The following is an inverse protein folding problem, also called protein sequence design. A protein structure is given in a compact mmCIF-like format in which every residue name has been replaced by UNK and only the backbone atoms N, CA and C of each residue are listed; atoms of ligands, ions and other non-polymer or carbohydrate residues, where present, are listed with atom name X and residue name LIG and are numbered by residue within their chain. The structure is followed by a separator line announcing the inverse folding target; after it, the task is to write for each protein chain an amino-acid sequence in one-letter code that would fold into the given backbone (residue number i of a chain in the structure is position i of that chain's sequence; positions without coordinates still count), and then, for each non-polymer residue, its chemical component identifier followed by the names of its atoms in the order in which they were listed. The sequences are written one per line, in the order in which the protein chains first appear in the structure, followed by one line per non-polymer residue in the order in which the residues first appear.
data_IF_507539667000
#
_entry.id   IF_507539667000
#
_cell.length_a   1.000
_cell.length_b   1.000
_cell.length_c   1.000
_cell.angle_alpha   90.00
_cell.angle_beta   90.00
_cell.angle_gamma   90.00
#
_symmetry.space_group_name_H-M   'P 1'
#
loop_
_entity.id
_entity.type
_entity.pdbx_description
1 polymer ?
#
# COMPACT_ATOMS: atom_id res chain seq x y z
N UNK A 1 -2.01 30.88 -34.31
CA UNK A 1 -0.78 30.27 -33.93
C UNK A 1 -1.30 29.66 -32.30
N UNK A 2 -1.34 28.32 -32.51
CA UNK A 2 -1.67 28.22 -30.81
C UNK A 2 -0.37 27.67 -30.20
N UNK A 3 -0.08 27.86 -29.43
CA UNK A 3 0.96 27.90 -28.80
C UNK A 3 1.40 26.52 -27.83
N UNK A 4 2.49 26.02 -28.51
CA UNK A 4 2.75 24.45 -28.62
C UNK A 4 3.31 24.39 -27.01
N UNK A 5 2.88 23.94 -26.23
CA UNK A 5 2.82 23.64 -24.64
C UNK A 5 4.04 23.15 -24.78
N UNK A 6 5.00 22.75 -23.76
CA UNK A 6 5.87 21.86 -23.87
C UNK A 6 5.65 20.67 -23.34
N UNK A 7 5.56 19.34 -23.99
CA UNK A 7 4.96 18.14 -23.53
C UNK A 7 5.48 18.20 -21.64
N UNK A 8 4.55 17.65 -20.91
CA UNK A 8 5.04 16.94 -19.52
C UNK A 8 6.21 15.92 -19.73
N UNK A 9 7.61 16.71 -19.02
CA UNK A 9 8.58 15.98 -18.33
C UNK A 9 8.95 15.54 -17.07
N UNK A 10 9.08 13.86 -17.43
CA UNK A 10 9.32 13.76 -15.93
C UNK A 10 10.85 13.92 -15.32
N UNK A 11 10.73 14.21 -14.13
CA UNK A 11 12.27 14.98 -14.16
C UNK A 11 12.85 13.50 -12.15
N UNK A 12 13.57 13.21 -12.52
CA UNK A 12 14.45 12.98 -10.91
C UNK A 12 14.22 13.72 -10.41
N UNK A 13 13.84 13.78 -8.85
CA UNK A 13 13.62 15.05 -8.04
C UNK A 13 14.24 14.65 -6.54
N UNK A 14 14.63 13.59 -6.41
CA UNK A 14 15.75 13.02 -5.06
C UNK A 14 16.57 11.88 -5.55
N UNK A 15 17.71 11.56 -5.20
CA UNK A 15 18.81 10.47 -4.85
C UNK A 15 18.66 9.13 -4.36
N UNK A 16 17.37 9.36 -3.32
CA UNK A 16 17.11 7.77 -3.02
C UNK A 16 16.27 7.18 -3.91
N UNK A 17 16.77 5.50 -3.93
CA UNK A 17 16.65 4.67 -4.71
C UNK A 17 16.70 2.96 -4.33
N UNK A 18 15.60 2.00 -5.53
CA UNK A 18 15.54 0.73 -5.05
C UNK A 18 15.79 0.59 -5.05
N UNK A 19 17.05 -0.12 -5.05
CA UNK A 19 17.38 -1.13 -5.61
C UNK A 19 17.71 -2.51 -5.88
N UNK A 20 16.82 -3.16 -4.63
CA UNK A 20 16.62 -4.41 -4.45
C UNK A 20 15.10 -4.80 -4.58
N UNK A 21 14.11 -3.63 -4.91
CA UNK A 21 12.68 -3.54 -4.77
C UNK A 21 12.16 -3.45 -5.62
N UNK A 22 10.92 -3.99 -6.18
CA UNK A 22 10.74 -3.67 -7.27
C UNK A 22 9.25 -3.12 -7.02
N UNK A 23 9.02 -1.48 -6.90
CA UNK A 23 7.69 -1.14 -7.30
C UNK A 23 6.31 -1.76 -7.63
N UNK A 24 5.29 -1.65 -7.16
CA UNK A 24 4.09 -2.60 -7.46
C UNK A 24 2.92 -1.62 -7.34
N UNK A 25 3.13 -0.94 -6.24
CA UNK A 25 1.66 -0.40 -6.26
C UNK A 25 1.47 0.84 -5.73
N UNK A 26 1.24 2.17 -6.44
CA UNK A 26 1.14 3.43 -5.69
C UNK A 26 -0.22 3.97 -5.81
N UNK A 27 -0.64 4.62 -4.52
CA UNK A 27 -2.00 5.11 -4.07
C UNK A 27 -1.38 6.71 -3.79
N UNK A 28 -2.38 7.97 -3.74
CA UNK A 28 -2.08 9.05 -3.00
C UNK A 28 -3.25 9.75 -2.24
N UNK A 29 -2.65 10.27 -1.29
CA UNK A 29 -3.73 10.98 -0.28
C UNK A 29 -3.13 11.96 0.17
N UNK A 30 -3.47 13.02 -0.51
CA UNK A 30 -3.44 14.73 -0.30
C UNK A 30 -2.18 14.24 0.06
N UNK A 31 -1.10 14.81 1.35
CA UNK A 31 0.27 15.25 1.13
C UNK A 31 1.13 13.95 1.31
N UNK A 32 0.36 12.32 1.31
CA UNK A 32 1.20 11.15 1.57
C UNK A 32 0.87 10.40 0.21
N UNK A 33 1.78 10.02 0.27
CA UNK A 33 1.96 8.37 -0.74
C UNK A 33 1.89 6.92 0.05
N UNK A 34 1.69 6.61 -0.55
CA UNK A 34 1.84 4.86 -0.09
C UNK A 34 2.19 4.27 -1.08
N UNK A 35 3.48 3.38 -1.34
CA UNK A 35 3.44 2.49 -2.04
C UNK A 35 3.93 1.19 -1.60
N UNK A 36 3.71 -0.08 -2.49
CA UNK A 36 3.76 -1.33 -2.30
C UNK A 36 5.38 -1.60 -2.96
N UNK A 37 6.20 -2.51 -2.87
CA UNK A 37 7.60 -3.20 -3.43
C UNK A 37 7.21 -4.53 -2.67
N UNK A 38 7.67 -5.52 -4.33
CA UNK A 38 8.43 -6.79 -3.83
C UNK A 38 9.55 -6.45 -3.62
N UNK A 39 10.53 -7.93 -3.75
CA UNK A 39 11.41 -8.50 -3.70
C UNK A 39 11.94 -8.23 -5.00
N UNK A 40 12.55 -7.26 -5.65
CA UNK A 40 13.27 -7.46 -7.05
C UNK A 40 14.80 -7.57 -7.07
N UNK A 41 15.16 -8.28 -8.32
CA UNK A 41 16.21 -8.54 -8.74
C UNK A 41 16.51 -10.14 -8.20
N UNK A 42 17.78 -10.81 -8.59
CA UNK A 42 17.94 -12.40 -8.72
C UNK A 42 19.29 -12.27 -7.08
N UNK A 43 18.50 -12.75 -6.29
CA UNK A 43 18.98 -13.29 -4.86
C UNK A 43 20.07 -13.92 -5.57
N UNK A 44 21.15 -14.01 -5.30
CA UNK A 44 22.67 -14.41 -5.45
C UNK A 44 22.25 -15.89 -4.88
N UNK A 45 22.86 -16.79 -5.21
CA UNK A 45 23.06 -18.31 -5.06
C UNK A 45 23.73 -18.63 -3.67
N UNK A 46 23.59 -19.09 -2.88
CA UNK A 46 24.14 -19.13 -1.76
C UNK A 46 23.63 -18.26 -0.19
N UNK A 47 22.80 -17.13 -0.49
CA UNK A 47 22.33 -16.06 -0.13
C UNK A 47 21.04 -16.87 1.03
N UNK A 48 21.21 -16.42 2.15
CA UNK A 48 20.04 -17.08 3.17
C UNK A 48 18.93 -16.21 2.68
N UNK A 49 17.98 -16.74 2.59
CA UNK A 49 16.05 -15.73 2.03
C UNK A 49 16.19 -15.48 3.73
N UNK A 50 15.85 -14.57 4.23
CA UNK A 50 14.84 -14.02 5.63
C UNK A 50 13.93 -13.51 4.85
N UNK A 51 12.92 -13.79 5.95
CA UNK A 51 11.49 -13.66 5.78
C UNK A 51 11.33 -12.04 5.47
N UNK A 52 12.16 -11.38 6.28
CA UNK A 52 12.03 -9.49 5.95
C UNK A 52 12.55 -9.56 4.07
N UNK A 53 13.66 -10.17 3.73
CA UNK A 53 14.33 -9.82 2.61
C UNK A 53 13.40 -10.61 1.09
N UNK A 54 12.16 -11.24 1.68
CA UNK A 54 11.38 -11.70 0.73
C UNK A 54 9.93 -11.60 0.46
N UNK A 55 9.67 -10.46 2.13
CA UNK A 55 8.14 -10.06 2.22
C UNK A 55 7.76 -8.88 1.22
N UNK A 56 6.97 -8.55 0.91
CA UNK A 56 6.39 -7.24 0.34
C UNK A 56 6.50 -6.12 1.29
N UNK A 57 6.89 -5.27 1.19
CA UNK A 57 6.77 -3.78 1.70
C UNK A 57 5.61 -2.52 1.76
N UNK A 58 5.41 -2.30 2.78
CA UNK A 58 5.00 -1.25 3.22
C UNK A 58 5.31 0.38 3.30
N UNK A 59 5.69 1.16 2.28
CA UNK A 59 6.35 2.34 2.23
C UNK A 59 5.13 3.70 2.42
N UNK A 60 5.66 4.78 3.47
CA UNK A 60 4.61 5.55 3.19
C UNK A 60 5.69 6.87 3.05
N UNK A 61 5.22 8.10 2.37
CA UNK A 61 5.91 9.56 2.26
C UNK A 61 4.97 9.95 2.67
N UNK A 62 5.67 11.48 3.32
CA UNK A 62 5.14 12.89 3.30
C UNK A 62 5.58 13.63 2.89
N UNK A 63 4.76 13.48 1.49
CA UNK A 63 5.24 14.95 0.51
C UNK A 63 5.54 16.43 0.82
N UNK A 64 4.54 16.57 2.29
CA UNK A 64 4.84 18.00 2.94
C UNK A 64 6.13 18.69 3.04
N UNK A 65 7.40 17.65 2.97
CA UNK A 65 8.55 17.38 3.48
C UNK A 65 9.25 17.50 1.91
N UNK A 66 10.36 18.47 1.39
CA UNK A 66 10.88 18.06 0.28
C UNK A 66 12.03 17.21 0.24
N UNK A 67 11.60 16.26 -0.50
CA UNK A 67 12.59 14.56 -0.62
C UNK A 67 11.75 13.50 -0.84
N UNK A 68 12.63 12.64 -1.54
CA UNK A 68 11.47 11.33 -1.62
C UNK A 68 12.11 10.12 -0.71
N UNK A 69 12.32 10.51 0.62
CA UNK A 69 12.39 9.45 1.62
C UNK A 69 11.05 9.12 2.37
N UNK A 70 11.39 7.99 2.21
CA UNK A 70 9.92 7.67 3.01
C UNK A 70 10.22 7.67 4.55
N UNK A 71 9.12 8.02 5.24
CA UNK A 71 8.20 8.22 7.20
C UNK A 71 8.22 6.89 7.39
N UNK A 72 7.74 6.07 6.52
CA UNK A 72 7.88 4.21 6.85
C UNK A 72 8.10 3.41 5.88
N UNK A 73 9.12 2.16 6.33
CA UNK A 73 9.65 1.16 5.69
C UNK A 73 9.58 0.51 6.57
N UNK A 74 8.49 -1.11 6.23
CA UNK A 74 8.83 -1.90 6.53
C UNK A 74 8.42 -3.14 5.64
N UNK A 75 8.88 -4.31 6.14
CA UNK A 75 8.73 -6.08 5.43
C UNK A 75 7.50 -5.99 6.07
N UNK A 76 6.41 -6.55 5.14
CA UNK A 76 4.68 -6.74 5.81
C UNK A 76 4.56 -8.19 6.22
N UNK A 77 5.69 -9.07 5.89
CA UNK A 77 5.45 -10.64 6.53
C UNK A 77 4.37 -10.85 5.06
N UNK A 78 3.98 -10.14 4.29
CA UNK A 78 3.37 -10.69 2.87
C UNK A 78 3.84 -10.64 1.92
N UNK A 79 3.55 -11.71 0.81
CA UNK A 79 3.38 -11.69 -0.57
C UNK A 79 2.09 -11.47 -1.39
N UNK A 80 2.52 -10.15 -2.14
CA UNK A 80 1.74 -10.11 -3.60
C UNK A 80 0.67 -9.05 -3.07
N UNK A 81 1.34 -8.24 -1.93
CA UNK A 81 0.75 -7.11 -1.04
C UNK A 81 0.10 -6.48 -2.45
N UNK A 82 -0.83 -5.19 -2.35
CA UNK A 82 -1.60 -4.18 -3.12
C UNK A 82 -2.37 -3.49 -2.45
N UNK A 83 -2.17 -2.12 -2.62
CA UNK A 83 -2.85 -1.02 -2.58
C UNK A 83 -4.27 -1.17 -2.89
N UNK A 84 -5.23 -1.04 -1.87
CA UNK A 84 -6.72 -1.15 -2.80
C UNK A 84 -7.22 0.24 -2.60
N UNK A 85 -6.42 1.02 -1.82
CA UNK A 85 -7.40 2.41 -1.91
C UNK A 85 -7.11 3.01 -0.65
N UNK A 86 -7.84 4.28 -0.10
CA UNK A 86 -7.10 4.92 1.24
C UNK A 86 -8.43 5.51 1.57
N UNK A 87 -8.62 5.54 2.78
CA UNK A 87 -10.19 6.37 3.03
C UNK A 87 -10.38 7.07 4.60
N UNK A 88 -10.24 8.15 5.13
CA UNK A 88 -10.60 8.68 6.87
C UNK A 88 -9.23 8.53 7.50
N UNK A 89 -7.90 8.15 7.02
CA UNK A 89 -6.38 7.81 7.22
C UNK A 89 -6.14 6.49 7.60
N UNK A 90 -6.66 5.78 6.52
CA UNK A 90 -6.34 4.06 6.24
C UNK A 90 -6.24 3.35 5.07
N UNK A 91 -5.17 3.02 5.01
CA UNK A 91 -4.92 2.44 3.73
C UNK A 91 -5.17 1.08 3.96
N UNK A 92 -5.94 0.36 2.71
CA UNK A 92 -6.63 -0.89 2.27
C UNK A 92 -5.80 -1.86 2.32
N UNK A 93 -5.45 -2.60 2.07
CA UNK A 93 -4.00 -3.71 1.53
C UNK A 93 -4.71 -5.11 1.42
N UNK A 94 -4.74 -5.20 0.17
CA UNK A 94 -5.20 -6.78 0.14
C UNK A 94 -4.11 -7.70 0.09
N UNK A 95 -4.24 -9.11 1.09
CA UNK A 95 -3.68 -10.07 1.27
C UNK A 95 -3.69 -11.07 0.20
N UNK A 96 -3.05 -11.47 -0.81
CA UNK A 96 -3.25 -12.38 -2.17
C UNK A 96 -3.80 -13.65 -1.22
N UNK A 97 -5.38 -13.82 -1.59
CA UNK A 97 -5.66 -14.75 -1.04
C UNK A 97 -6.31 -15.46 -0.08
N UNK A 98 -5.97 -14.37 1.46
CA UNK A 98 -5.87 -14.39 2.63
C UNK A 98 -7.53 -13.02 3.15
N UNK A 99 -6.96 -11.96 2.45
CA UNK A 99 -8.27 -11.18 2.34
C UNK A 99 -7.53 -9.91 2.67
N UNK A 100 -7.94 -8.64 2.88
CA UNK A 100 -8.02 -7.36 3.31
C UNK A 100 -7.33 -6.86 4.45
N UNK A 101 -6.17 -6.56 4.98
CA UNK A 101 -6.09 -5.96 6.20
C UNK A 101 -5.64 -4.45 6.03
N UNK A 102 -6.74 -3.83 7.05
CA UNK A 102 -6.62 -2.17 7.21
C UNK A 102 -6.07 -1.61 8.16
N UNK A 103 -5.43 -0.85 7.59
CA UNK A 103 -3.92 -0.18 8.34
C UNK A 103 -4.33 1.46 8.90
N UNK A 104 -4.51 1.78 9.87
CA UNK A 104 -4.18 3.08 10.91
C UNK A 104 -3.21 3.61 10.16
N UNK A 105 -3.26 5.00 9.31
CA UNK A 105 -2.42 5.38 8.89
C UNK A 105 -2.22 7.05 9.10
N UNK A 106 -3.17 7.53 10.70
CA UNK A 106 -2.91 8.99 10.96
C UNK A 106 -1.92 9.40 11.69
N UNK A 107 -0.77 8.27 11.66
CA UNK A 107 0.44 8.42 12.27
C UNK A 107 1.09 7.93 11.20
N UNK A 108 2.24 8.45 10.36
CA UNK A 108 2.65 8.02 9.07
C UNK A 108 3.93 7.29 9.50
N UNK A 109 4.26 7.65 10.76
CA UNK A 109 5.76 6.91 10.89
C UNK A 109 5.45 5.87 11.86
N UNK A 110 4.54 5.42 12.03
CA UNK A 110 3.76 4.53 13.18
C UNK A 110 2.54 4.12 12.87
N UNK A 111 2.33 2.92 11.77
CA UNK A 111 0.89 2.81 11.15
C UNK A 111 0.85 1.65 12.19
N UNK A 112 -0.73 1.22 12.10
CA UNK A 112 -1.17 0.12 13.28
C UNK A 112 -2.60 -0.66 12.27
N UNK A 113 -2.13 -1.85 12.13
CA UNK A 113 -2.80 -2.51 11.86
C UNK A 113 -3.97 -2.53 12.85
N UNK A 114 -5.55 -2.38 12.37
CA UNK A 114 -6.67 -1.93 12.84
C UNK A 114 -7.69 -3.16 12.90
N UNK A 115 -7.69 -3.47 11.25
CA UNK A 115 -8.76 -4.77 10.89
C UNK A 115 -8.23 -5.75 10.37
N UNK A 116 -8.54 -7.18 10.07
CA UNK A 116 -8.83 -8.17 9.23
C UNK A 116 -9.58 -8.52 8.58
N UNK A 117 -10.10 -8.78 7.44
CA UNK A 117 -11.24 -9.11 6.68
C UNK A 117 -10.69 -10.35 6.24
N UNK A 118 -11.10 -11.32 5.90
CA UNK A 118 -11.33 -12.48 5.30
C UNK A 118 -12.42 -12.23 4.18
N UNK A 119 -11.85 -11.83 2.89
CA UNK A 119 -12.41 -11.82 1.77
C UNK A 119 -12.94 -13.35 1.15
N UNK A 120 -13.71 -13.74 0.38
CA UNK A 120 -14.22 -15.58 0.21
C UNK A 120 -13.27 -15.12 -1.16
N UNK A 121 -12.79 -14.46 -1.85
CA UNK A 121 -11.68 -14.61 -3.16
C UNK A 121 -10.56 -13.44 -2.74
N UNK A 122 -10.02 -13.73 -3.88
CA UNK A 122 -9.20 -12.14 -4.11
C UNK A 122 -9.91 -11.01 -3.88
N UNK A 123 -9.76 -10.14 -3.25
CA UNK A 123 -10.34 -8.59 -3.77
C UNK A 123 -9.27 -8.17 -4.53
N UNK A 124 -10.63 -7.38 -5.37
CA UNK A 124 -9.82 -6.51 -7.15
C UNK A 124 -10.33 -5.24 -6.81
N UNK A 125 -11.00 -4.59 -6.00
CA UNK A 125 -10.97 -3.34 -5.86
C UNK A 125 -12.14 -2.88 -4.98
N UNK A 126 -11.41 -1.78 -4.54
CA UNK A 126 -12.38 -1.20 -3.11
C UNK A 126 -13.00 0.53 -3.34
N UNK A 127 -13.97 0.79 -3.00
CA UNK A 127 -15.21 2.01 -3.48
C UNK A 127 -15.60 2.20 -2.00
N UNK A 128 -15.78 3.60 -1.63
CA UNK A 128 -16.11 3.79 -0.36
C UNK A 128 -17.28 5.25 -0.65
N UNK A 129 -18.50 5.04 0.16
CA UNK A 129 -18.61 6.31 0.74
C UNK A 129 -19.02 6.47 2.19
N UNK A 130 -18.51 7.79 2.70
CA UNK A 130 -18.80 8.02 4.09
C UNK A 130 -17.67 7.01 4.66
N UNK A 131 -18.73 6.53 5.61
CA UNK A 131 -18.05 5.43 6.36
C UNK A 131 -18.21 3.62 6.00
N UNK A 132 -18.75 3.85 4.79
CA UNK A 132 -19.05 2.20 4.00
C UNK A 132 -17.98 2.45 3.03
N UNK A 133 -17.37 1.18 3.23
CA UNK A 133 -16.82 0.72 2.03
C UNK A 133 -17.15 -0.81 1.52
N UNK A 134 -17.31 -0.72 0.14
CA UNK A 134 -17.71 -2.00 -0.25
C UNK A 134 -16.45 -2.32 -1.62
N UNK A 135 -15.94 -3.71 -1.25
CA UNK A 135 -15.00 -4.40 -1.74
C UNK A 135 -15.49 -5.58 -2.89
N UNK A 136 -14.90 -5.58 -3.92
CA UNK A 136 -14.74 -6.57 -4.82
C UNK A 136 -14.15 -7.86 -4.63
N UNK A 137 -14.75 -8.80 -3.83
CA UNK A 137 -14.09 -10.28 -3.57
C UNK A 137 -14.53 -11.12 -4.62
N UNK A 138 -14.10 -11.15 -5.72
CA UNK A 138 -13.68 -12.33 -6.78
C UNK A 138 -15.68 -12.43 -7.69
N UNK A 139 -15.34 -14.17 -7.39
CA UNK A 139 -16.09 -14.64 -7.78
C UNK A 139 -17.43 -14.65 -6.62
N UNK A 140 -17.06 -14.11 -5.43
CA UNK A 140 -18.29 -14.38 -4.17
C UNK A 140 -18.90 -13.06 -4.36
N UNK A 141 -18.62 -12.02 -4.76
CA UNK A 141 -19.50 -10.78 -4.55
C UNK A 141 -18.84 -9.60 -3.92
N UNK A 142 -19.78 -9.15 -3.48
CA UNK A 142 -19.15 -7.50 -2.67
C UNK A 142 -19.02 -7.94 -1.30
N UNK A 143 -18.14 -7.75 -0.38
CA UNK A 143 -18.12 -7.27 0.82
C UNK A 143 -18.14 -5.97 1.20
N UNK A 144 -18.91 -5.78 2.25
CA UNK A 144 -19.50 -4.57 2.79
C UNK A 144 -18.87 -4.50 4.70
N UNK A 145 -18.11 -3.12 4.43
CA UNK A 145 -16.93 -2.87 5.88
C UNK A 145 -17.69 -1.65 6.12
N UNK A 146 -17.95 -1.51 7.25
CA UNK A 146 -18.23 0.16 8.18
C UNK A 146 -16.99 0.67 9.12
N UNK A 147 -16.51 1.78 8.78
CA UNK A 147 -15.25 2.37 9.48
C UNK A 147 -15.53 2.57 10.50
N UNK A 148 -16.93 3.14 12.02
CA UNK A 148 -17.13 3.43 12.58
C UNK A 148 -16.67 2.04 13.70
N UNK A 149 -16.43 0.79 12.87
CA UNK A 149 -16.52 -0.08 14.09
C UNK A 149 -14.86 -0.05 14.35
N UNK A 150 -14.50 0.14 15.62
CA UNK A 150 -13.42 0.23 16.33
C UNK A 150 -13.18 -1.29 16.39
N UNK A 151 -12.55 -2.11 15.95
CA UNK A 151 -11.67 -3.13 16.14
C UNK A 151 -10.29 -3.05 16.25
N UNK A 152 -10.01 -3.04 17.09
CA UNK A 152 -8.05 -3.44 16.94
C UNK A 152 -7.85 -4.77 16.89
N UNK A 153 -6.76 -5.37 15.98
CA UNK A 153 -6.46 -6.53 16.06
C UNK A 153 -5.61 -6.98 16.95
N UNK A 154 -6.46 -8.59 17.77
CA UNK A 154 -5.29 -8.73 18.58
C UNK A 154 -3.45 -8.74 18.18
N UNK A 155 -2.99 -8.85 19.47
CA UNK A 155 -1.27 -8.96 18.69
C UNK A 155 -0.92 -9.96 18.75
#
# INVERSE_FOLDING_TARGET
AHPQANPPAARLIDSWALTDQYPSGLVRDGDRFFLTARQGGAVPAGTTRTWEATSDRLLIFDTATSGLKPVFDRPTGAFGLSIMGTQKDRVFLNLQAAGILVVDVSKPAAPVATDFRRTLGSATHLESFGDDVFIASGYFGIDHLKLSATGTLPR
#
